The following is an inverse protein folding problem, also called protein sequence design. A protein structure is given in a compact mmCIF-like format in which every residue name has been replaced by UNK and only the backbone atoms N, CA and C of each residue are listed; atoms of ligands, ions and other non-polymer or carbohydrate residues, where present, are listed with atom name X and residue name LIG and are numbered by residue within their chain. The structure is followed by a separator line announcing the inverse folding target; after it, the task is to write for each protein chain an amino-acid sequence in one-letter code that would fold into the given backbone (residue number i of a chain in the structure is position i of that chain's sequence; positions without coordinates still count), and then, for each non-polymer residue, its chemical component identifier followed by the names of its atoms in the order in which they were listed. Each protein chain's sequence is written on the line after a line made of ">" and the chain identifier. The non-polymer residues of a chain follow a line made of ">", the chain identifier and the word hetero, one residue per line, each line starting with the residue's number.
data_IF_689588716818
#
_entry.id   IF_689588716818
#
_cell.length_a   1.000
_cell.length_b   1.000
_cell.length_c   1.000
_cell.angle_alpha   90.00
_cell.angle_beta   90.00
_cell.angle_gamma   90.00
#
_symmetry.space_group_name_H-M   'P 1'
#
loop_
_entity.id
_entity.type
_entity.pdbx_description
1 polymer ?
#
# COMPACT_ATOMS: atom_id res chain seq x y z
N UNK A 1 4.49 -13.42 8.46
CA UNK A 1 3.13 -13.04 8.38
C UNK A 1 2.58 -12.76 10.38
N UNK A 2 1.78 -11.88 10.35
CA UNK A 2 1.25 -11.26 11.50
C UNK A 2 0.05 -10.94 11.24
N UNK A 3 -1.12 -11.34 11.87
CA UNK A 3 -2.96 -10.93 11.88
C UNK A 3 -3.04 -9.90 12.90
N UNK A 4 -3.33 -8.62 12.22
CA UNK A 4 -3.75 -7.51 12.81
C UNK A 4 -4.91 -7.52 13.16
N UNK A 5 -6.00 -7.98 12.24
CA UNK A 5 -7.71 -8.48 12.80
C UNK A 5 -8.19 -9.37 12.00
N UNK A 6 -8.69 -10.66 12.62
CA UNK A 6 -9.67 -11.27 11.83
C UNK A 6 -9.95 -11.25 10.35
N UNK A 7 -8.33 -12.94 9.65
CA UNK A 7 -8.34 -12.92 8.45
C UNK A 7 -7.84 -11.65 7.68
N UNK A 8 -6.97 -10.34 8.22
CA UNK A 8 -6.38 -9.59 7.97
C UNK A 8 -4.83 -9.93 8.39
N UNK A 9 -3.88 -10.19 7.42
CA UNK A 9 -2.28 -10.36 7.66
C UNK A 9 -1.36 -9.79 6.91
N UNK A 10 -0.28 -8.64 7.73
CA UNK A 10 0.44 -8.52 7.03
C UNK A 10 1.44 -9.17 7.13
N UNK A 11 2.21 -8.55 5.81
CA UNK A 11 3.18 -9.49 5.38
C UNK A 11 4.45 -8.23 5.26
N UNK A 12 6.11 -9.18 5.17
CA UNK A 12 6.77 -7.50 4.67
C UNK A 12 8.05 -7.76 5.72
N UNK A 13 9.03 -7.55 5.25
CA UNK A 13 10.24 -7.62 6.54
C UNK A 13 11.03 -6.49 6.66
N UNK A 14 12.05 -5.99 6.43
CA UNK A 14 13.28 -5.11 6.39
C UNK A 14 13.54 -4.01 5.72
N UNK A 15 13.35 -5.04 4.39
CA UNK A 15 13.65 -4.71 2.88
C UNK A 15 12.39 -3.99 2.35
N UNK A 16 13.10 -2.98 1.86
CA UNK A 16 12.07 -2.11 0.65
C UNK A 16 11.63 -0.73 1.80
N UNK A 17 12.50 -0.37 2.40
CA UNK A 17 11.82 0.40 3.59
C UNK A 17 10.63 0.16 4.87
N UNK A 18 11.26 -1.25 5.53
CA UNK A 18 9.81 -1.90 5.90
C UNK A 18 8.52 -1.99 5.13
N UNK A 19 9.01 -1.92 3.66
CA UNK A 19 7.57 -1.96 2.86
C UNK A 19 6.38 -3.21 3.56
N UNK A 20 5.11 -2.92 3.43
CA UNK A 20 4.08 -4.20 3.77
C UNK A 20 3.14 -4.35 2.82
N UNK A 21 2.49 -5.41 2.58
CA UNK A 21 1.45 -5.96 2.08
C UNK A 21 0.41 -6.66 2.75
N UNK A 22 -0.88 -6.72 2.47
CA UNK A 22 -2.02 -6.64 3.71
C UNK A 22 -2.56 -7.85 2.33
N UNK A 23 -2.55 -9.36 3.16
CA UNK A 23 -3.87 -10.43 2.67
C UNK A 23 -5.03 -10.59 3.54
N UNK A 24 -6.35 -10.17 3.00
CA UNK A 24 -7.29 -10.51 3.24
C UNK A 24 -7.95 -11.31 2.86
N UNK A 25 -8.91 -12.01 3.50
CA UNK A 25 -9.60 -13.29 3.64
C UNK A 25 -11.21 -12.81 3.48
N UNK A 26 -11.71 -13.46 2.74
CA UNK A 26 -13.18 -13.39 2.05
C UNK A 26 -13.69 -14.88 2.09
N UNK A 27 -13.84 -15.51 3.27
CA UNK A 27 -14.26 -17.29 2.40
C UNK A 27 -12.94 -17.72 2.19
N UNK A 28 -13.43 -17.94 0.57
CA UNK A 28 -12.11 -18.77 0.64
C UNK A 28 -11.44 -18.19 -0.36
N UNK A 29 -11.89 -16.94 -0.77
CA UNK A 29 -11.24 -15.59 -1.75
C UNK A 29 -10.18 -15.47 -0.83
N UNK A 30 -8.72 -14.93 -1.34
CA UNK A 30 -7.83 -13.95 -0.75
C UNK A 30 -8.11 -12.66 -2.10
N UNK A 31 -7.77 -11.67 -1.34
CA UNK A 31 -7.52 -10.48 -2.15
C UNK A 31 -5.97 -9.61 -1.24
N UNK A 32 -5.22 -9.43 -1.98
CA UNK A 32 -3.84 -8.84 -1.83
C UNK A 32 -3.56 -6.81 -2.03
N UNK A 33 -2.99 -6.90 -0.90
CA UNK A 33 -3.07 -5.37 -0.85
C UNK A 33 -1.45 -4.88 -1.05
N UNK A 34 -0.88 -4.46 -2.47
CA UNK A 34 0.47 -4.48 -2.26
C UNK A 34 1.30 -5.58 -2.74
N UNK A 35 2.45 -5.81 -2.83
CA UNK A 35 2.96 -6.81 -3.26
C UNK A 35 4.70 -7.47 -2.92
N UNK A 36 4.99 -6.11 -1.55
CA UNK A 36 6.33 -6.50 -1.11
C UNK A 36 7.42 -5.84 -2.55
N UNK A 37 8.87 -5.70 -1.91
CA UNK A 37 9.78 -5.31 -3.00
C UNK A 37 10.36 -6.07 -3.22
N UNK A 38 10.57 -7.52 -2.82
CA UNK A 38 11.39 -8.51 -3.85
C UNK A 38 10.32 -9.14 -4.99
N UNK A 39 11.24 -9.24 -6.51
CA UNK A 39 10.63 -9.64 -7.52
C UNK A 39 9.94 -11.29 -7.28
N UNK A 40 10.83 -12.29 -6.38
CA UNK A 40 10.52 -13.19 -6.33
C UNK A 40 8.41 -14.28 -6.15
N UNK A 41 8.20 -12.84 -5.06
CA UNK A 41 6.68 -13.12 -4.59
C UNK A 41 6.88 -14.03 -3.23
N UNK A 42 7.79 -14.64 -3.11
CA UNK A 42 7.66 -15.89 -1.99
C UNK A 42 7.45 -15.99 -0.72
N UNK A 43 7.39 -14.45 -0.08
CA UNK A 43 6.55 -14.33 1.16
C UNK A 43 5.31 -14.32 1.09
N UNK A 44 5.03 -13.92 0.09
CA UNK A 44 2.86 -13.93 -0.42
C UNK A 44 2.79 -15.26 -0.76
N UNK A 45 3.34 -15.96 -1.44
CA UNK A 45 3.26 -17.14 -1.72
C UNK A 45 3.31 -18.36 -0.71
N UNK A 46 4.22 -17.66 0.61
CA UNK A 46 4.46 -19.04 1.40
C UNK A 46 3.35 -18.83 2.37
N UNK A 47 2.85 -17.56 2.43
CA UNK A 47 1.63 -17.02 3.53
C UNK A 47 0.44 -17.48 3.03
N UNK A 48 0.26 -17.64 1.21
CA UNK A 48 -1.07 -18.21 0.86
C UNK A 48 -1.03 -19.72 1.69
N UNK A 49 0.27 -20.66 1.65
CA UNK A 49 0.10 -21.48 1.92
C UNK A 49 -0.05 -21.91 3.44
N UNK A 50 0.55 -20.91 4.23
CA UNK A 50 0.31 -21.16 5.72
C UNK A 50 -1.05 -20.72 5.96
N UNK A 51 -2.30 -20.24 5.05
CA UNK A 51 -3.20 -20.11 5.39
C UNK A 51 -4.36 -21.84 4.72
N UNK A 52 -3.42 -22.13 4.52
CA UNK A 52 -3.94 -23.82 3.94
C UNK A 52 -4.44 -23.30 2.60
N UNK A 53 -4.34 -22.30 1.83
CA UNK A 53 -4.74 -21.75 0.65
C UNK A 53 -3.47 -22.11 -0.65
N UNK A 54 -4.14 -22.01 -1.81
CA UNK A 54 -3.55 -22.57 -2.93
C UNK A 54 -3.46 -21.11 -3.61
N UNK A 55 -1.89 -21.32 -4.27
CA UNK A 55 -2.19 -19.68 -5.52
C UNK A 55 -3.59 -19.34 -6.17
N UNK A 56 -4.17 -20.27 -6.61
CA UNK A 56 -5.53 -19.53 -6.95
C UNK A 56 -6.89 -19.43 -6.37
N UNK A 57 -6.12 -19.20 -4.88
CA UNK A 57 -7.30 -18.91 -4.19
C UNK A 57 -7.05 -16.84 -3.87
N UNK A 58 -6.43 -16.60 -4.57
CA UNK A 58 -5.67 -15.51 -4.48
C UNK A 58 -6.56 -14.79 -5.57
N UNK A 59 -7.63 -14.09 -6.15
CA UNK A 59 -8.44 -13.85 -6.53
C UNK A 59 -7.79 -12.42 -7.07
N UNK A 60 -7.60 -11.50 -6.18
CA UNK A 60 -7.24 -10.03 -6.56
C UNK A 60 -6.16 -9.50 -5.89
N UNK A 61 -5.21 -8.75 -6.72
CA UNK A 61 -4.15 -7.61 -5.99
C UNK A 61 -4.75 -6.88 -6.58
N UNK A 62 -4.98 -5.84 -5.51
CA UNK A 62 -5.28 -3.94 -5.78
C UNK A 62 -3.95 -3.18 -4.88
N UNK A 63 -3.62 -2.39 -5.58
CA UNK A 63 -1.98 -1.62 -5.54
C UNK A 63 -2.67 -0.10 -4.82
N UNK A 64 -2.18 0.11 -3.60
CA UNK A 64 -2.15 1.82 -2.87
C UNK A 64 -1.62 2.26 -4.11
N UNK A 65 -0.35 2.20 -4.79
CA UNK A 65 -0.06 2.88 -5.92
C UNK A 65 1.34 2.47 -6.32
N UNK A 66 2.12 3.07 -7.74
CA UNK A 66 2.70 2.53 -8.40
C UNK A 66 4.48 2.47 -7.83
N UNK A 67 4.33 2.90 -6.59
CA UNK A 67 6.18 2.92 -6.35
C UNK A 67 6.66 1.63 -6.54
N UNK A 68 8.07 1.49 -6.74
CA UNK A 68 8.72 0.06 -7.13
C UNK A 68 8.62 -1.03 -5.45
N UNK A 69 8.67 -0.30 -4.04
CA UNK A 69 8.31 -0.56 -3.12
C UNK A 69 7.33 -1.43 -2.92
N UNK A 70 6.38 -1.54 -3.58
CA UNK A 70 5.02 -1.82 -3.51
C UNK A 70 4.96 -3.00 -4.40
N UNK A 71 5.52 -2.50 -5.72
CA UNK A 71 4.88 -3.55 -7.22
C UNK A 71 6.08 -4.60 -7.15
N UNK A 72 7.21 -5.35 -6.33
CA UNK A 72 8.12 -6.32 -6.50
C UNK A 72 7.83 -7.53 -7.01
N UNK A 73 6.79 -7.91 -6.08
CA UNK A 73 6.30 -9.09 -6.81
C UNK A 73 5.01 -9.85 -7.69
N UNK A 74 4.97 -8.68 -7.84
CA UNK A 74 3.45 -8.23 -8.48
C UNK A 74 3.50 -9.05 -10.10
N UNK A 75 4.03 -9.13 -10.95
CA UNK A 75 4.25 -9.84 -12.39
C UNK A 75 4.77 -11.58 -11.90
N UNK A 76 5.19 -11.41 -10.67
CA UNK A 76 5.54 -12.77 -10.42
C UNK A 76 4.20 -13.53 -9.90
N UNK A 77 3.30 -12.68 -9.39
CA UNK A 77 1.93 -12.85 -8.28
C UNK A 77 0.89 -13.37 -9.59
N UNK A 78 1.11 -12.58 -10.29
CA UNK A 78 -0.06 -12.02 -11.35
C UNK A 78 -0.12 -14.00 -12.61
N UNK A 79 1.50 -13.99 -12.50
CA UNK A 79 1.66 -15.57 -13.22
C UNK A 79 1.37 -16.42 -12.52
N UNK A 80 1.73 -16.47 -11.47
CA UNK A 80 1.49 -17.74 -9.87
C UNK A 80 0.13 -18.10 -9.82
N UNK A 81 -0.75 -16.77 -9.34
CA UNK A 81 -1.95 -16.66 -8.97
C UNK A 81 -3.48 -16.83 -10.02
N UNK A 82 -3.14 -15.82 -11.52
CA UNK A 82 -4.02 -15.89 -12.41
C UNK A 82 -5.05 -15.18 -11.36
N UNK A 83 -4.32 -14.17 -10.61
CA UNK A 83 -5.14 -12.86 -9.71
C UNK A 83 -5.20 -12.00 -10.59
N UNK A 84 -6.84 -11.03 -10.72
CA UNK A 84 -6.68 -9.88 -10.83
C UNK A 84 -6.40 -9.05 -10.40
N UNK A 85 -5.29 -7.87 -11.45
CA UNK A 85 -4.20 -6.86 -10.78
C UNK A 85 -5.89 -5.69 -11.02
N UNK A 86 -5.45 -4.79 -10.27
CA UNK A 86 -6.78 -3.03 -9.81
C UNK A 86 -5.90 -2.05 -9.51
N UNK A 87 -5.57 -1.16 -10.07
CA UNK A 87 -5.27 -0.24 -9.41
C UNK A 87 -6.15 1.34 -10.07
N UNK A 88 -5.66 2.61 -9.08
CA UNK A 88 -6.38 3.62 -9.85
C UNK A 88 -5.96 3.68 -10.97
N UNK A 89 -6.87 4.72 -12.30
CA UNK A 89 -6.22 4.63 -13.51
C UNK A 89 -4.72 5.56 -13.85
N UNK A 90 -4.81 6.72 -12.42
CA UNK A 90 -3.24 7.39 -12.66
C UNK A 90 -2.15 6.85 -12.56
N UNK A 91 -2.52 4.94 -11.80
CA UNK A 91 -1.09 4.38 -11.50
C UNK A 91 -0.97 3.34 -13.16
N UNK A 92 -2.12 3.18 -13.34
CA UNK A 92 -2.03 2.41 -14.04
C UNK A 92 -0.98 2.04 -15.31
N UNK A 93 -0.44 3.30 -16.17
CA UNK A 93 0.13 3.27 -16.92
C UNK A 93 1.66 2.99 -16.18
N UNK A 94 2.00 3.77 -15.25
CA UNK A 94 3.20 2.91 -14.03
C UNK A 94 3.48 1.44 -14.23
N UNK A 95 2.15 1.07 -13.49
CA UNK A 95 2.53 -0.20 -13.54
C UNK A 95 2.38 -1.23 -14.44
N UNK A 96 2.18 -0.70 -15.71
CA UNK A 96 1.92 -1.61 -16.94
C UNK A 96 3.85 -1.00 -17.35
N UNK A 97 4.34 0.08 -16.67
CA UNK A 97 5.70 0.25 -17.61
C UNK A 97 5.95 1.07 -18.60
N UNK A 98 4.68 1.77 -19.20
CA UNK A 98 4.17 2.10 -20.16
C UNK A 98 5.05 4.42 -19.51
N UNK A 99 5.02 4.25 -18.44
CA UNK A 99 5.88 6.00 -18.24
C UNK A 99 6.33 5.55 -16.53
N UNK A 100 7.30 6.24 -16.25
CA UNK A 100 8.25 6.22 -14.78
C UNK A 100 6.65 6.75 -13.79
N UNK A 101 7.12 6.24 -12.63
CA UNK A 101 6.42 7.07 -11.51
C UNK A 101 6.86 8.42 -11.32
N UNK A 102 6.22 9.23 -10.65
CA UNK A 102 6.15 10.68 -10.60
C UNK A 102 7.48 10.77 -10.06
N UNK A 103 8.37 11.90 -10.57
CA UNK A 103 10.12 11.72 -9.98
C UNK A 103 9.75 12.68 -8.59
N UNK A 104 10.74 12.72 -7.41
CA UNK A 104 10.44 13.47 -6.50
C UNK A 104 12.09 14.63 -6.20
N UNK A 105 12.08 15.42 -5.55
CA UNK A 105 13.07 16.57 -5.64
C UNK A 105 14.31 15.72 -5.16
N UNK A 106 15.50 15.83 -5.49
CA UNK A 106 16.72 15.80 -5.01
C UNK A 106 17.01 16.53 -3.78
N UNK A 107 16.45 17.64 -2.94
CA UNK A 107 16.94 17.63 -1.57
C UNK A 107 16.34 16.69 -0.86
N UNK A 108 17.39 16.58 0.41
CA UNK A 108 17.27 15.88 1.44
C UNK A 108 15.97 16.97 2.31
N UNK A 109 15.18 15.56 2.71
CA UNK A 109 14.12 16.17 3.56
C UNK A 109 14.66 14.79 4.74
N UNK A 110 14.09 15.25 6.05
CA UNK A 110 13.99 15.02 7.35
C UNK A 110 12.96 13.63 7.48
N UNK A 111 12.88 12.77 7.56
CA UNK A 111 14.09 11.40 8.22
C UNK A 111 14.74 10.73 7.17
N UNK A 112 16.31 11.67 7.18
CA UNK A 112 17.47 11.18 6.26
C UNK A 112 17.09 9.53 6.13
N UNK A 113 16.50 8.73 6.63
CA UNK A 113 16.75 7.14 6.41
C UNK A 113 16.47 7.11 4.95
N UNK A 114 15.46 8.03 4.91
CA UNK A 114 14.42 7.61 3.65
C UNK A 114 15.26 8.50 1.83
N UNK A 115 16.05 8.85 2.48
CA UNK A 115 17.20 9.38 1.28
C UNK A 115 17.44 8.63 -0.03
N UNK A 116 17.98 7.43 0.51
CA UNK A 116 18.08 6.33 -0.43
C UNK A 116 17.03 6.23 -1.81
N UNK A 117 15.72 5.71 -0.63
CA UNK A 117 14.67 5.71 -1.69
C UNK A 117 14.13 6.93 -2.58
N UNK A 118 14.44 8.10 -2.18
CA UNK A 118 14.40 9.41 -2.69
C UNK A 118 15.32 9.36 -4.00
N UNK A 119 16.26 9.15 -3.96
CA UNK A 119 17.22 9.10 -4.45
C UNK A 119 16.71 7.63 -5.90
N UNK A 120 16.60 6.50 -5.40
CA UNK A 120 16.00 5.47 -6.18
C UNK A 120 14.64 6.04 -7.50
N UNK A 121 13.73 6.85 -6.47
CA UNK A 121 12.50 6.99 -7.72
C UNK A 121 13.03 8.12 -8.70
N UNK A 122 13.74 9.07 -8.16
CA UNK A 122 14.83 10.07 -8.90
C UNK A 122 15.02 9.69 -10.15
N UNK A 123 15.85 8.64 -10.06
CA UNK A 123 16.47 7.84 -10.76
C UNK A 123 15.75 6.83 -11.76
N UNK A 124 14.36 6.77 -11.05
CA UNK A 124 13.55 5.15 -11.46
C UNK A 124 14.31 4.16 -11.84
N UNK A 125 15.13 3.83 -10.11
CA UNK A 125 15.87 2.31 -10.47
C UNK A 125 15.69 2.01 -8.78
N UNK A 126 15.84 0.69 -8.54
CA UNK A 126 15.40 -0.71 -9.31
C UNK A 126 14.02 -0.25 -10.36
N UNK A 127 14.25 -0.48 -11.13
CA UNK A 127 12.45 -0.72 -12.20
C UNK A 127 11.87 -1.89 -11.56
N UNK A 128 10.61 -1.92 -11.50
CA UNK A 128 9.37 -3.01 -11.30
C UNK A 128 9.78 -3.79 -12.63
N UNK A 129 8.80 -5.00 -12.45
CA UNK A 129 9.06 -5.64 -14.38
C UNK A 129 7.26 -5.06 -14.41
N UNK A 130 7.13 -4.73 -15.61
CA UNK A 130 5.95 -4.33 -16.27
C UNK A 130 4.73 -5.45 -15.65
N UNK A 131 3.76 -4.91 -15.72
CA UNK A 131 2.63 -5.45 -15.42
C UNK A 131 1.24 -5.19 -15.64
N UNK A 132 0.80 -5.01 -17.04
CA UNK A 132 -0.38 -4.57 -17.29
C UNK A 132 -2.15 -5.18 -15.97
N UNK A 133 -2.47 -3.72 -15.63
CA UNK A 133 -3.86 -3.62 -14.91
C UNK A 133 -4.96 -4.47 -15.68
N UNK A 134 -5.67 -4.76 -15.03
CA UNK A 134 -6.99 -5.60 -15.80
C UNK A 134 -8.18 -5.04 -15.51
N UNK A 135 -7.86 -3.88 -14.46
CA UNK A 135 -9.00 -3.01 -14.35
C UNK A 135 -8.69 -1.75 -13.40
N UNK A 136 -9.34 -1.03 -13.66
CA UNK A 136 -9.24 0.33 -12.26
C UNK A 136 -10.35 0.14 -11.62
N UNK A 137 -10.11 0.80 -10.23
CA UNK A 137 -10.86 1.24 -9.16
C UNK A 137 -10.32 2.75 -8.26
N UNK A 138 -11.57 3.30 -8.19
CA UNK A 138 -11.96 4.55 -7.76
C UNK A 138 -12.49 4.50 -6.25
N UNK A 139 -12.80 6.04 -5.93
CA UNK A 139 -13.49 5.92 -4.34
C UNK A 139 -14.71 5.68 -4.60
N UNK A 140 -15.37 4.94 -3.51
CA UNK A 140 -15.85 4.37 -2.87
C UNK A 140 -16.77 3.05 -3.55
N UNK A 141 -15.66 2.38 -4.55
CA UNK A 141 -15.48 1.09 -5.00
C UNK A 141 -15.25 -0.15 -4.24
N UNK A 142 -15.73 -1.07 -4.68
CA UNK A 142 -15.27 -2.42 -3.61
C UNK A 142 -14.60 -3.43 -4.30
N UNK A 143 -13.44 -4.24 -3.67
CA UNK A 143 -11.99 -4.76 -4.35
C UNK A 143 -12.74 -5.61 -2.75
N UNK A 144 -13.30 -7.39 -3.03
CA UNK A 144 -13.68 -8.16 -2.10
C UNK A 144 -14.64 -7.33 -1.20
N UNK A 145 -13.90 -7.55 0.15
CA UNK A 145 -14.22 -7.32 1.18
C UNK A 145 -13.78 -5.36 1.44
N UNK A 146 -13.12 -5.39 0.80
CA UNK A 146 -12.31 -4.15 0.75
C UNK A 146 -12.99 -2.67 0.50
N UNK A 147 -13.25 -1.86 1.17
CA UNK A 147 -13.77 -0.50 0.48
C UNK A 147 -12.63 0.67 0.08
N UNK A 148 -12.37 1.03 -0.97
CA UNK A 148 -11.54 1.66 -2.29
C UNK A 148 -11.91 3.24 -1.67
N UNK A 149 -11.04 3.82 -1.08
CA UNK A 149 -11.08 5.36 -0.50
C UNK A 149 -9.86 5.80 -1.65
N UNK A 150 -10.29 6.91 -2.35
CA UNK A 150 -9.17 7.47 -2.98
C UNK A 150 -8.66 8.87 -1.77
N UNK A 151 -7.07 8.16 -2.19
CA UNK A 151 -6.18 9.19 -1.21
C UNK A 151 -5.10 10.17 -1.56
N UNK A 152 -5.10 10.47 -2.38
CA UNK A 152 -4.32 11.42 -3.11
C UNK A 152 -3.47 12.24 -2.18
N UNK A 153 -2.04 12.78 -2.63
CA UNK A 153 -1.29 13.50 -2.34
C UNK A 153 0.19 13.06 -1.97
N UNK A 154 -0.12 11.77 -1.87
CA UNK A 154 1.57 10.67 -1.89
C UNK A 154 1.85 10.64 -3.50
N UNK A 155 0.92 10.18 -4.23
CA UNK A 155 0.56 10.13 -5.08
C UNK A 155 -0.57 10.29 -5.90
N UNK A 156 -0.64 11.12 -7.30
CA UNK A 156 -2.72 11.28 -7.89
C UNK A 156 -3.17 10.25 -7.49
N UNK A 157 -2.92 9.06 -7.81
CA UNK A 157 -3.70 7.84 -7.95
C UNK A 157 -3.42 6.76 -6.21
N UNK A 158 -3.02 7.32 -5.64
CA UNK A 158 -3.07 6.94 -3.75
C UNK A 158 -4.33 6.09 -3.66
N UNK A 159 -4.34 5.17 -3.39
CA UNK A 159 -5.50 4.11 -3.07
C UNK A 159 -4.84 3.83 -1.32
N UNK A 160 -6.09 4.21 -0.47
CA UNK A 160 -6.19 3.38 0.75
C UNK A 160 -7.73 2.46 0.99
N UNK A 161 -7.57 1.49 1.97
CA UNK A 161 -8.86 0.71 2.00
C UNK A 161 -9.51 0.33 3.37
N UNK A 162 -10.42 0.74 3.15
CA UNK A 162 -11.06 0.04 4.62
C UNK A 162 -11.91 -1.08 4.39
N UNK A 163 -11.74 -1.75 5.59
CA UNK A 163 -12.10 -2.43 6.12
C UNK A 163 -13.20 -2.95 6.92
N UNK A 164 -14.77 -2.06 7.22
CA UNK A 164 -15.79 -1.24 7.81
C UNK A 164 -15.61 -2.16 9.34
N UNK A 165 -15.96 -3.65 8.75
CA UNK A 165 -16.62 -4.61 9.97
C UNK A 165 -15.71 -5.11 10.77
N UNK A 166 -14.25 -4.91 10.44
CA UNK A 166 -12.82 -4.92 11.18
C UNK A 166 -12.47 -3.45 12.15
N UNK A 167 -12.98 -2.34 11.56
CA UNK A 167 -12.46 -0.98 11.68
C UNK A 167 -11.40 -0.69 11.56
N UNK A 168 -10.56 -1.30 10.56
CA UNK A 168 -9.23 -1.36 10.00
C UNK A 168 -9.10 -0.41 8.82
N UNK A 169 -7.55 0.32 8.94
CA UNK A 169 -7.89 1.22 7.45
C UNK A 169 -6.34 0.80 7.54
N UNK A 170 -6.19 0.17 5.93
CA UNK A 170 -4.89 0.37 5.21
C UNK A 170 -4.38 1.75 4.38
N UNK A 171 -3.99 2.18 5.04
CA UNK A 171 -3.33 3.63 4.71
C UNK A 171 -2.37 3.76 3.74
N UNK A 172 -1.84 3.01 2.92
CA UNK A 172 -0.55 2.94 2.21
C UNK A 172 0.58 3.58 2.70
N UNK A 173 0.96 4.44 1.99
CA UNK A 173 1.60 5.52 2.20
C UNK A 173 1.46 6.77 2.52
N UNK A 174 0.10 7.36 2.96
CA UNK A 174 -0.35 8.58 3.42
C UNK A 174 -0.10 8.26 5.08
N UNK A 175 0.17 7.26 5.69
CA UNK A 175 0.74 7.24 6.87
C UNK A 175 2.13 6.40 6.99
N UNK A 176 3.21 6.47 7.45
CA UNK A 176 4.16 6.01 7.97
C UNK A 176 4.41 5.63 9.16
N UNK A 177 4.89 4.64 9.89
CA UNK A 177 5.49 4.34 11.17
C UNK A 177 6.71 4.08 10.94
N UNK A 178 7.48 3.79 10.03
CA UNK A 178 9.13 3.64 9.98
C UNK A 178 9.38 4.95 9.20
N UNK A 179 10.78 5.42 9.49
CA UNK A 179 11.41 5.37 10.58
C UNK A 179 10.87 5.94 12.03
N UNK A 180 9.68 6.97 11.78
CA UNK A 180 8.86 7.56 13.06
C UNK A 180 7.47 7.40 12.47
N UNK A 181 6.57 7.64 13.09
CA UNK A 181 5.19 7.77 13.10
C UNK A 181 4.95 9.11 12.32
N UNK A 182 4.31 9.52 11.22
CA UNK A 182 4.33 10.62 10.33
C UNK A 182 3.51 10.84 9.28
N UNK A 183 2.91 11.71 8.67
CA UNK A 183 2.22 11.84 7.06
C UNK A 183 2.82 11.11 6.09
N UNK A 184 3.06 10.05 5.61
CA UNK A 184 3.98 9.57 4.69
C UNK A 184 5.27 10.05 5.08
N UNK A 185 6.42 9.80 3.77
CA UNK A 185 8.00 10.38 3.92
C UNK A 185 7.78 11.87 3.45
N UNK A 186 7.75 13.09 3.55
CA UNK A 186 7.58 14.73 3.35
C UNK A 186 7.92 14.80 1.77
N UNK A 187 9.18 13.93 1.78
CA UNK A 187 9.93 14.18 0.20
C UNK A 187 8.87 13.39 -0.53
N UNK A 188 8.17 12.75 -0.44
CA UNK A 188 7.55 12.04 -1.20
C UNK A 188 6.04 12.48 -1.19
N UNK A 189 5.65 12.99 -0.48
CA UNK A 189 4.30 14.26 -0.57
C UNK A 189 4.41 15.23 -1.61
N UNK A 190 4.07 14.56 -2.67
CA UNK A 190 3.85 15.46 -4.24
C UNK A 190 2.40 16.59 -4.08
N UNK A 191 1.55 16.21 -3.22
CA UNK A 191 0.12 17.16 -3.18
C UNK A 191 0.23 17.55 -1.66
N UNK A 192 0.69 18.63 -0.96
CA UNK A 192 0.11 18.32 0.33
C UNK A 192 -1.28 18.58 0.97
N UNK A 193 -1.88 19.60 0.06
CA UNK A 193 -2.92 19.72 0.41
C UNK A 193 -4.12 18.72 0.28
N UNK A 194 -4.19 17.82 -0.75
CA UNK A 194 -4.48 16.56 -0.88
C UNK A 194 -4.52 15.51 0.07
N UNK A 195 -2.94 16.00 0.73
CA UNK A 195 -2.56 15.06 1.48
C UNK A 195 -3.20 14.81 2.83
N UNK A 196 -3.66 16.14 3.04
CA UNK A 196 -4.43 16.82 4.46
C UNK A 196 -5.65 16.18 3.95
N UNK A 197 -6.37 16.68 3.34
CA UNK A 197 -7.79 16.40 3.05
C UNK A 197 -7.86 14.66 3.47
N UNK A 198 -7.14 13.94 2.52
CA UNK A 198 -6.97 12.65 2.44
C UNK A 198 -6.92 11.87 4.19
N UNK A 199 -5.61 12.96 4.67
CA UNK A 199 -5.37 12.75 6.56
C UNK A 199 -6.53 12.66 7.09
N UNK A 200 -7.50 13.68 6.97
CA UNK A 200 -8.73 14.05 7.48
C UNK A 200 -9.84 13.29 7.37
N UNK A 201 -10.00 12.85 6.26
CA UNK A 201 -10.83 11.96 6.12
C UNK A 201 -10.83 10.51 6.66
N UNK A 202 -9.35 10.22 6.90
CA UNK A 202 -8.89 9.02 7.64
C UNK A 202 -9.03 9.31 8.86
N UNK A 203 -9.00 10.67 9.81
CA UNK A 203 -9.36 11.01 10.81
C UNK A 203 -11.08 10.29 11.60
N UNK A 204 -11.73 10.50 10.05
CA UNK A 204 -13.03 10.27 10.30
C UNK A 204 -13.50 9.10 10.38
N UNK A 205 -13.36 8.28 10.04
CA UNK A 205 -13.37 6.93 10.24
C UNK A 205 -12.90 5.76 11.44
N UNK A 206 -12.54 6.77 12.31
CA UNK A 206 -12.45 6.37 13.81
C UNK A 206 -11.33 5.16 13.86
N UNK A 207 -10.69 4.44 13.37
CA UNK A 207 -10.18 3.43 12.44
C UNK A 207 -9.69 2.77 14.12
N UNK A 208 -9.86 1.68 14.84
CA UNK A 208 -9.10 0.62 15.60
C UNK A 208 -7.56 0.29 15.02
N UNK A 209 -7.89 -0.04 14.30
CA UNK A 209 -6.43 -0.56 13.28
C UNK A 209 -5.63 0.52 12.18
N UNK A 210 -4.91 0.50 12.29
CA UNK A 210 -3.94 1.50 10.80
C UNK A 210 -2.58 0.97 10.45
N UNK A 211 -3.17 0.02 9.42
CA UNK A 211 -2.09 -0.49 8.30
C UNK A 211 -1.30 0.21 7.54
N UNK A 212 -0.12 0.70 7.51
CA UNK A 212 0.63 1.47 6.60
C UNK A 212 1.35 0.71 5.57
N UNK A 213 1.71 1.50 4.68
CA UNK A 213 2.49 1.34 3.73
C UNK A 213 3.84 0.62 4.00
N UNK A 214 4.43 1.50 4.80
CA UNK A 214 5.78 1.23 5.60
C UNK A 214 5.82 1.61 7.21
N UNK A 215 6.74 0.10 7.77
CA UNK A 215 6.84 -0.04 9.15
C UNK A 215 5.48 -1.04 9.90
N UNK A 216 5.00 -0.87 10.94
CA UNK A 216 4.20 -1.55 11.86
C UNK A 216 2.72 -1.03 12.12
N UNK A 217 1.95 -1.58 11.73
CA UNK A 217 0.58 -1.17 11.84
C UNK A 217 0.44 -0.50 13.50
N UNK A 218 -0.10 0.29 13.48
CA UNK A 218 -0.52 0.91 14.88
C UNK A 218 -2.47 0.59 15.19
N UNK A 219 -2.28 -0.04 16.57
CA UNK A 219 -3.68 -0.68 17.15
C UNK A 219 -3.49 0.02 18.60
N UNK A 220 -4.64 0.14 18.51
CA UNK A 220 -5.37 0.38 20.46
C UNK A 220 -5.68 1.67 20.11
N UNK A 221 -4.67 2.42 20.25
CA UNK A 221 -5.07 4.23 20.12
C UNK A 221 -4.32 4.73 18.70
N UNK A 222 -5.48 4.03 17.92
CA UNK A 222 -4.95 4.60 16.19
C UNK A 222 -5.95 5.63 15.77
N UNK A 223 -6.92 5.54 15.99
CA UNK A 223 -8.06 6.94 15.89
C UNK A 223 -7.32 8.49 16.28
N UNK A 224 -7.32 8.45 17.71
CA UNK A 224 -6.25 9.50 18.48
C UNK A 224 -4.99 10.17 18.01
N UNK A 225 -4.36 8.84 17.07
CA UNK A 225 -3.10 9.23 16.46
C UNK A 225 -2.88 9.65 15.08
N UNK A 226 -4.33 9.19 14.63
CA UNK A 226 -4.50 9.79 13.33
C UNK A 226 -5.31 11.31 13.22
N UNK A 227 -6.04 11.13 14.48
CA UNK A 227 -6.70 12.59 14.45
C UNK A 227 -5.29 13.90 14.79
N UNK A 228 -4.56 13.33 15.37
CA UNK A 228 -3.79 14.17 15.92
C UNK A 228 -2.44 14.53 14.68
N UNK A 229 -2.38 13.26 14.16
CA UNK A 229 -1.61 13.63 12.27
C UNK A 229 -2.53 14.74 11.60
N UNK A 230 -3.51 14.14 11.10
CA UNK A 230 -4.15 15.60 10.07
C UNK A 230 -4.28 16.66 10.66
N UNK A 231 -4.47 16.75 12.36
CA UNK A 231 -4.50 18.38 12.74
C UNK A 231 -3.05 18.88 12.76
N UNK A 232 -1.91 18.16 12.41
CA UNK A 232 -0.42 18.75 12.82
C UNK A 232 0.03 18.89 11.01
N UNK A 233 -0.61 18.16 10.34
CA UNK A 233 -0.38 18.28 8.60
C UNK A 233 -0.84 19.48 7.92
#
# INVERSE_FOLDING_TARGET
>A
MRELAPGVHSLGGTKGGRVRAFLVESGRELTLVDTLFPDDALEVLEAIRELGRIPRDLKRIVLTHAHRSHLGGLATLKRETRAQVLAHEFEADVVAGDRPAQSVGLKPTRPFRTYPFQVGIFLNRPRHKPCPVDGTVDDGDAVGPLEVLHAPGHSPGHLAFHLADRNLLIAGDAIATWPRFEAGWPAFTLNPDQHRESLARFASLEPRFVAVGHGDAVEGDAAAKVHTLAERF
#
